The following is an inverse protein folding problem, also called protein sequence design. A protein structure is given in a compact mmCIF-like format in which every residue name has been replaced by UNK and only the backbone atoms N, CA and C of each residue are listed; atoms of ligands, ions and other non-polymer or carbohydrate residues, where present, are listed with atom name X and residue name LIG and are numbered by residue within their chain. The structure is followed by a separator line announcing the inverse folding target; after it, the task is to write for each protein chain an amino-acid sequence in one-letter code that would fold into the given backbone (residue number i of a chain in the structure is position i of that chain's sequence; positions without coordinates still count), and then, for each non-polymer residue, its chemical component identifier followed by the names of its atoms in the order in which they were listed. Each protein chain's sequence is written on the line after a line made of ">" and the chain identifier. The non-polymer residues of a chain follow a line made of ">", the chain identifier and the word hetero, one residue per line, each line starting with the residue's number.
data_IF_959605941868
#
_entry.id   IF_959605941868
#
_cell.length_a   1.000
_cell.length_b   1.000
_cell.length_c   1.000
_cell.angle_alpha   90.00
_cell.angle_beta   90.00
_cell.angle_gamma   90.00
#
_symmetry.space_group_name_H-M   'P 1'
#
loop_
_entity.id
_entity.type
_entity.pdbx_description
1 polymer ?
#
# COMPACT_ATOMS: atom_id res chain seq x y z
N UNK A 1 3.50 -4.59 -8.00
CA UNK A 1 1.81 -4.61 -8.72
C UNK A 1 2.04 -3.91 -10.43
N UNK A 2 2.31 -2.70 -10.33
CA UNK A 2 1.72 -1.91 -11.86
C UNK A 2 2.34 -2.73 -13.07
N UNK A 3 4.23 -3.08 -12.82
CA UNK A 3 4.36 -3.91 -13.61
C UNK A 3 3.42 -4.98 -14.27
N UNK A 4 3.25 -5.45 -13.19
CA UNK A 4 2.37 -7.42 -13.43
C UNK A 4 1.67 -6.51 -13.95
N UNK A 5 0.17 -5.64 -13.86
CA UNK A 5 -0.71 -5.21 -14.46
C UNK A 5 -0.68 -5.00 -16.02
N UNK A 6 0.66 -4.07 -16.08
CA UNK A 6 1.00 -3.94 -17.69
C UNK A 6 1.19 -5.23 -18.59
N UNK A 7 2.05 -6.40 -17.79
CA UNK A 7 2.61 -7.87 -18.16
C UNK A 7 0.93 -8.45 -18.48
N UNK A 8 0.49 -8.54 -17.60
CA UNK A 8 -1.31 -9.05 -17.72
C UNK A 8 -1.95 -8.67 -18.72
N UNK A 9 -1.67 -7.63 -19.31
CA UNK A 9 -2.42 -6.79 -19.84
C UNK A 9 -1.79 -7.13 -21.68
N UNK A 10 -0.63 -7.20 -21.85
CA UNK A 10 0.24 -7.83 -22.78
C UNK A 10 -0.36 -9.10 -23.14
N UNK A 11 -0.10 -9.92 -22.03
CA UNK A 11 -0.23 -11.43 -21.92
C UNK A 11 -2.26 -11.82 -22.50
N UNK A 12 -3.10 -10.51 -22.21
CA UNK A 12 -4.62 -11.15 -22.57
C UNK A 12 -4.22 -10.82 -24.23
N UNK A 13 -3.67 -9.65 -24.54
CA UNK A 13 -3.91 -9.24 -26.55
C UNK A 13 -2.93 -9.96 -27.13
N UNK A 14 -2.26 -10.92 -26.67
CA UNK A 14 -0.95 -11.13 -27.59
C UNK A 14 -0.70 -12.48 -27.05
N UNK A 15 -1.43 -13.74 -27.82
CA UNK A 15 -1.49 -15.27 -27.29
C UNK A 15 -0.02 -15.79 -27.71
N UNK A 16 1.31 -15.19 -28.29
CA UNK A 16 2.45 -15.49 -28.33
C UNK A 16 3.12 -15.27 -27.15
N UNK A 17 3.11 -14.39 -26.43
CA UNK A 17 3.70 -14.01 -25.25
C UNK A 17 4.38 -14.43 -23.84
N UNK A 18 5.19 -14.85 -23.60
CA UNK A 18 5.55 -15.86 -22.86
C UNK A 18 6.05 -14.91 -21.35
N UNK A 19 4.89 -14.67 -20.58
CA UNK A 19 5.62 -13.54 -19.24
C UNK A 19 6.93 -13.96 -18.38
N UNK A 20 7.95 -13.34 -18.28
CA UNK A 20 8.83 -13.16 -17.89
C UNK A 20 8.98 -12.63 -16.45
N UNK A 21 9.60 -12.96 -15.78
CA UNK A 21 10.38 -11.93 -14.93
C UNK A 21 10.81 -10.75 -14.68
N UNK A 22 12.06 -10.62 -15.43
CA UNK A 22 12.29 -9.42 -16.04
C UNK A 22 11.95 -8.47 -16.39
N UNK A 23 10.38 -8.66 -17.55
CA UNK A 23 9.30 -8.20 -18.13
C UNK A 23 9.12 -7.09 -16.95
N UNK A 24 8.58 -7.34 -16.27
CA UNK A 24 7.58 -7.24 -14.93
C UNK A 24 8.33 -6.41 -14.25
N UNK A 25 10.03 -6.60 -14.46
CA UNK A 25 11.00 -5.50 -13.44
C UNK A 25 11.01 -4.28 -14.44
N UNK A 26 10.97 -4.70 -15.51
CA UNK A 26 11.42 -3.28 -16.73
C UNK A 26 10.04 -2.65 -16.85
N UNK A 27 8.95 -2.84 -16.54
CA UNK A 27 7.75 -2.28 -16.43
C UNK A 27 7.80 -1.72 -15.07
N UNK A 28 8.06 -2.13 -14.30
CA UNK A 28 7.85 -1.72 -12.66
C UNK A 28 8.97 -0.11 -12.49
N UNK A 29 10.56 -0.60 -13.47
CA UNK A 29 11.43 0.66 -13.84
C UNK A 29 10.80 1.79 -14.68
N UNK A 30 10.60 1.06 -15.39
CA UNK A 30 9.99 2.42 -16.26
C UNK A 30 8.70 3.04 -15.84
N UNK A 31 7.38 2.90 -15.02
CA UNK A 31 6.75 3.69 -14.32
C UNK A 31 7.41 4.29 -12.97
N UNK A 32 8.58 3.73 -12.29
CA UNK A 32 8.90 4.30 -11.07
C UNK A 32 10.07 5.44 -11.51
N UNK A 33 10.61 5.31 -13.21
CA UNK A 33 11.44 6.27 -13.78
C UNK A 33 10.54 7.84 -13.86
N UNK A 34 9.12 7.01 -14.37
CA UNK A 34 8.41 8.01 -14.61
C UNK A 34 7.89 9.08 -13.74
N UNK A 35 7.69 8.42 -12.14
CA UNK A 35 7.41 9.26 -11.53
C UNK A 35 8.32 9.62 -10.81
N UNK A 36 9.49 9.97 -11.09
CA UNK A 36 10.73 10.45 -10.68
C UNK A 36 10.72 11.97 -11.52
N UNK A 37 10.17 11.81 -12.74
CA UNK A 37 10.15 12.77 -13.62
C UNK A 37 9.04 13.49 -13.32
N UNK A 38 8.09 13.09 -12.98
CA UNK A 38 6.45 13.55 -12.36
C UNK A 38 6.76 14.49 -11.24
N UNK A 39 7.60 14.06 -10.22
CA UNK A 39 7.94 14.52 -9.25
C UNK A 39 8.75 15.28 -9.19
N UNK A 40 9.49 15.47 -10.64
CA UNK A 40 10.83 16.62 -10.37
C UNK A 40 10.16 17.99 -11.05
N UNK A 41 10.05 17.41 -12.71
CA UNK A 41 9.16 18.71 -13.21
C UNK A 41 7.70 19.23 -13.70
N UNK A 42 7.17 18.24 -12.93
CA UNK A 42 5.25 18.30 -13.08
C UNK A 42 5.02 18.67 -11.15
N UNK A 43 5.72 18.40 -10.81
CA UNK A 43 5.03 18.99 -9.09
C UNK A 43 4.22 20.03 -9.08
N UNK A 44 4.33 21.65 -9.60
CA UNK A 44 3.39 22.27 -9.67
C UNK A 44 2.37 21.95 -10.06
N UNK A 45 1.67 21.23 -11.29
CA UNK A 45 1.09 20.91 -11.69
C UNK A 45 0.43 19.68 -11.11
N UNK A 46 0.63 19.02 -10.18
CA UNK A 46 -0.30 17.78 -9.42
C UNK A 46 -1.53 18.12 -8.82
N UNK A 47 -1.65 19.10 -7.92
CA UNK A 47 -2.84 19.21 -7.40
C UNK A 47 -3.95 19.24 -9.30
N UNK A 48 -3.62 19.54 -9.83
CA UNK A 48 -5.14 19.28 -11.06
C UNK A 48 -4.98 18.24 -11.65
N UNK A 49 -3.69 17.42 -11.77
CA UNK A 49 -3.82 16.04 -12.09
C UNK A 49 -4.02 14.89 -11.33
N UNK A 50 -4.22 14.98 -9.72
CA UNK A 50 -4.45 14.98 -8.90
C UNK A 50 -6.25 14.97 -9.07
N UNK A 51 -6.60 16.09 -9.54
CA UNK A 51 -8.05 16.27 -9.85
C UNK A 51 -9.11 15.32 -10.58
N UNK A 52 -7.87 15.38 -11.50
CA UNK A 52 -8.54 14.65 -12.35
C UNK A 52 -8.96 12.99 -12.83
N UNK A 53 -7.18 12.83 -11.89
CA UNK A 53 -6.65 10.97 -11.45
C UNK A 53 -8.46 10.89 -10.30
N UNK A 54 -8.96 11.65 -9.65
CA UNK A 54 -9.67 11.82 -8.80
C UNK A 54 -11.49 11.41 -9.35
N UNK A 55 -11.56 12.07 -10.83
CA UNK A 55 -12.57 12.13 -11.24
C UNK A 55 -12.46 10.80 -12.39
N UNK A 56 -11.47 10.32 -12.75
CA UNK A 56 -11.31 8.96 -13.18
C UNK A 56 -11.44 7.58 -12.19
N UNK A 57 -11.27 8.13 -11.06
CA UNK A 57 -11.11 6.49 -9.85
C UNK A 57 -12.40 6.73 -9.66
N UNK A 58 -13.17 7.51 -9.37
CA UNK A 58 -14.46 7.76 -9.07
C UNK A 58 -15.85 7.44 -10.77
N UNK A 59 -15.57 7.57 -11.65
CA UNK A 59 -16.05 7.02 -13.08
C UNK A 59 -15.67 5.94 -12.70
N UNK A 60 -14.27 5.52 -13.09
CA UNK A 60 -13.75 4.13 -13.19
C UNK A 60 -14.67 2.88 -12.59
N UNK A 61 -14.36 2.98 -11.25
CA UNK A 61 -15.26 2.19 -10.30
C UNK A 61 -16.80 1.86 -11.31
N UNK A 62 -17.41 2.72 -12.24
CA UNK A 62 -18.50 2.54 -12.56
C UNK A 62 -18.43 1.78 -14.43
N UNK A 63 -17.27 2.10 -14.75
CA UNK A 63 -16.99 1.38 -16.32
C UNK A 63 -15.99 0.25 -15.85
N UNK A 64 -15.97 0.08 -14.76
CA UNK A 64 -15.57 -1.88 -14.11
C UNK A 64 -16.88 -2.76 -13.81
N UNK A 65 -17.79 -2.13 -12.91
CA UNK A 65 -18.79 -2.11 -12.25
C UNK A 65 -19.87 -2.78 -13.30
N UNK A 66 -20.69 -1.92 -13.99
CA UNK A 66 -21.55 -1.87 -15.39
C UNK A 66 -21.36 -2.80 -15.59
N UNK A 67 -20.27 -2.98 -16.84
CA UNK A 67 -20.22 -4.13 -17.73
C UNK A 67 -20.31 -5.82 -17.04
N UNK A 68 -19.47 -5.51 -15.66
CA UNK A 68 -19.73 -6.74 -15.12
C UNK A 68 -21.00 -7.70 -14.90
N UNK A 69 -21.85 -6.32 -14.03
CA UNK A 69 -23.41 -6.84 -13.78
C UNK A 69 -23.97 -6.77 -15.35
N UNK A 70 -24.01 -6.04 -16.23
CA UNK A 70 -24.48 -6.51 -17.40
C UNK A 70 -24.34 -7.76 -17.64
N UNK A 71 -23.13 -7.86 -18.23
CA UNK A 71 -22.43 -9.38 -19.01
C UNK A 71 -22.10 -10.54 -18.88
N UNK A 72 -21.51 -10.32 -17.31
CA UNK A 72 -20.79 -11.54 -16.63
C UNK A 72 -22.07 -12.02 -15.73
N UNK A 73 -22.06 -13.95 -15.92
CA UNK A 73 -23.07 -14.79 -15.17
C UNK A 73 -22.89 -14.49 -13.79
N UNK A 74 -24.13 -14.73 -13.14
CA UNK A 74 -23.85 -14.42 -11.92
C UNK A 74 -24.31 -15.36 -10.86
N UNK A 75 -23.29 -15.60 -9.54
CA UNK A 75 -23.35 -16.86 -8.97
C UNK A 75 -25.09 -16.61 -7.86
N UNK A 76 -25.30 -17.85 -7.66
CA UNK A 76 -26.37 -17.65 -6.47
C UNK A 76 -25.90 -16.67 -5.34
N UNK A 77 -26.69 -16.14 -4.27
CA UNK A 77 -26.66 -15.44 -3.29
C UNK A 77 -25.60 -16.16 -2.18
N UNK A 78 -25.76 -17.37 -2.25
CA UNK A 78 -25.18 -18.46 -1.27
C UNK A 78 -23.71 -19.09 -1.69
N UNK A 79 -23.82 -18.98 -3.07
CA UNK A 79 -22.12 -19.37 -3.71
C UNK A 79 -21.60 -18.23 -3.38
N UNK A 80 -22.00 -16.88 -3.53
CA UNK A 80 -21.20 -15.89 -3.83
C UNK A 80 -21.18 -15.29 -2.27
N UNK A 81 -21.65 -15.53 -1.29
CA UNK A 81 -21.47 -14.76 0.33
C UNK A 81 -21.01 -15.63 1.28
N UNK A 82 -21.49 -17.29 0.67
CA UNK A 82 -21.57 -18.26 1.79
C UNK A 82 -20.67 -19.33 1.45
N UNK A 83 -20.40 -19.92 0.47
CA UNK A 83 -19.58 -20.73 0.02
C UNK A 83 -17.61 -20.06 0.31
N UNK A 84 -17.41 -20.40 1.37
CA UNK A 84 -16.05 -20.07 1.99
C UNK A 84 -15.00 -20.93 1.68
N UNK A 85 -14.09 -20.78 1.02
CA UNK A 85 -12.85 -21.43 0.08
C UNK A 85 -11.82 -21.35 1.14
N UNK A 86 -11.43 -22.72 1.31
CA UNK A 86 -9.95 -22.16 2.66
C UNK A 86 -8.64 -23.41 1.53
N UNK A 87 -8.32 -22.81 0.64
CA UNK A 87 -7.41 -22.73 -0.13
C UNK A 87 -6.16 -23.20 0.87
N UNK A 88 -5.70 -22.44 1.40
CA UNK A 88 -4.55 -22.28 2.11
C UNK A 88 -4.32 -23.75 3.03
N UNK A 89 -5.37 -24.50 3.40
CA UNK A 89 -5.49 -25.68 4.27
C UNK A 89 -5.16 -25.70 5.52
N UNK A 90 -5.69 -24.45 6.25
CA UNK A 90 -5.75 -24.16 7.62
C UNK A 90 -7.12 -25.04 8.51
N UNK A 91 -6.47 -24.96 9.85
CA UNK A 91 -7.36 -25.85 10.05
C UNK A 91 -8.95 -25.91 10.10
N UNK A 92 -9.66 -24.27 10.31
CA UNK A 92 -10.43 -23.89 10.06
C UNK A 92 -10.55 -22.98 9.29
N UNK A 93 -11.61 -22.52 8.88
CA UNK A 93 -12.01 -21.41 7.76
C UNK A 93 -12.26 -20.21 8.42
N UNK A 94 -12.71 -20.05 9.21
CA UNK A 94 -12.48 -19.05 10.14
C UNK A 94 -11.03 -18.32 10.63
N UNK A 95 -10.11 -19.42 10.75
CA UNK A 95 -8.51 -18.65 10.64
C UNK A 95 -7.78 -18.56 9.55
N UNK A 96 -8.44 -19.11 8.16
CA UNK A 96 -8.15 -19.35 7.13
C UNK A 96 -8.81 -18.00 6.59
N UNK A 97 -10.08 -17.16 7.02
CA UNK A 97 -10.37 -15.76 7.00
C UNK A 97 -9.64 -15.01 7.36
N UNK A 98 -9.36 -14.88 8.45
CA UNK A 98 -8.60 -13.68 9.79
C UNK A 98 -6.81 -13.92 8.84
N UNK A 99 -6.31 -14.58 8.36
CA UNK A 99 -5.50 -14.94 7.36
C UNK A 99 -5.50 -13.68 6.41
N UNK A 100 -6.40 -14.76 5.60
CA UNK A 100 -6.32 -13.76 3.73
C UNK A 100 -7.08 -11.99 4.21
N UNK A 101 -7.98 -12.03 5.59
CA UNK A 101 -8.44 -10.28 5.41
C UNK A 101 -7.62 -9.18 5.92
N UNK A 102 -6.08 -9.37 6.19
CA UNK A 102 -5.09 -8.98 5.84
C UNK A 102 -4.67 -8.27 4.88
N UNK A 103 -5.09 -8.84 3.74
CA UNK A 103 -4.35 -8.08 2.14
C UNK A 103 -5.76 -7.03 1.79
N UNK A 104 -7.05 -7.39 2.21
CA UNK A 104 -7.78 -6.42 1.41
C UNK A 104 -7.98 -5.58 2.30
N UNK A 105 -7.40 -5.40 3.57
CA UNK A 105 -7.69 -4.38 4.50
C UNK A 105 -5.76 -3.49 4.88
N UNK A 106 -5.11 -3.83 4.06
CA UNK A 106 -3.64 -2.95 3.56
C UNK A 106 -4.14 -2.07 2.40
N UNK A 107 -5.36 -2.14 1.93
CA UNK A 107 -5.78 -1.28 1.04
C UNK A 107 -6.04 -0.29 1.24
N UNK A 108 -6.57 -0.22 2.52
CA UNK A 108 -7.13 0.82 3.28
C UNK A 108 -6.30 1.49 4.64
N UNK A 109 -5.03 1.74 4.06
CA UNK A 109 -3.56 2.28 4.57
C UNK A 109 -3.47 3.65 3.48
N UNK A 110 -2.89 4.64 4.38
CA UNK A 110 -2.12 5.39 3.67
C UNK A 110 -3.12 6.85 3.62
N UNK A 111 -4.34 7.00 4.40
CA UNK A 111 -5.08 8.32 4.82
C UNK A 111 -4.54 9.13 5.32
N UNK A 112 -3.05 8.65 6.32
CA UNK A 112 -2.59 10.07 7.19
C UNK A 112 -1.23 10.40 6.71
N UNK A 113 -1.21 10.59 4.91
CA UNK A 113 0.21 11.21 4.37
C UNK A 113 -0.19 12.31 3.75
N UNK A 114 -1.49 13.07 4.22
CA UNK A 114 -2.31 14.22 4.21
C UNK A 114 -2.10 15.47 5.22
N UNK A 115 -1.52 16.29 4.54
CA UNK A 115 -1.53 17.86 5.64
C UNK A 115 -2.88 18.07 6.22
N UNK A 116 -3.93 17.92 5.47
CA UNK A 116 -5.10 18.68 5.14
C UNK A 116 -5.81 18.42 6.67
N UNK A 117 -7.18 18.91 7.68
CA UNK A 117 -7.64 18.96 8.49
C UNK A 117 -8.36 17.10 8.73
N UNK A 118 -8.14 16.95 10.09
CA UNK A 118 -8.90 15.61 10.01
C UNK A 118 -10.11 15.13 9.70
N UNK A 119 -10.58 16.21 9.53
CA UNK A 119 -12.23 16.11 9.04
C UNK A 119 -12.16 15.58 7.25
N UNK A 120 -10.85 16.05 6.33
CA UNK A 120 -10.61 15.37 5.43
C UNK A 120 -10.21 14.16 5.15
N UNK A 121 -9.53 13.68 5.83
CA UNK A 121 -9.44 12.09 6.21
C UNK A 121 -10.82 11.47 6.24
N UNK A 122 -11.57 11.92 6.96
CA UNK A 122 -12.65 11.23 7.86
C UNK A 122 -14.04 11.01 6.20
N UNK A 123 -13.95 12.07 5.45
CA UNK A 123 -14.78 12.32 4.07
C UNK A 123 -14.05 11.57 3.09
N UNK A 124 -12.82 11.10 3.46
CA UNK A 124 -12.42 10.50 2.30
C UNK A 124 -12.56 9.32 2.44
N UNK A 125 -12.41 8.34 3.49
CA UNK A 125 -12.45 7.35 4.17
C UNK A 125 -14.12 6.65 3.46
N UNK A 126 -14.87 7.08 3.91
CA UNK A 126 -16.37 6.34 4.00
C UNK A 126 -16.69 6.25 2.42
N UNK A 127 -16.46 6.93 1.47
CA UNK A 127 -17.02 7.01 0.00
C UNK A 127 -15.84 6.11 -0.69
N UNK A 128 -14.87 5.66 0.11
CA UNK A 128 -13.93 4.62 -0.57
C UNK A 128 -14.15 3.56 -0.30
N UNK A 129 -14.47 3.36 0.93
CA UNK A 129 -14.99 1.96 1.90
C UNK A 129 -16.28 1.28 0.38
N UNK A 130 -17.19 2.61 0.85
CA UNK A 130 -18.34 2.03 0.04
C UNK A 130 -17.84 1.68 -1.20
N UNK A 131 -17.12 2.44 -2.24
CA UNK A 131 -16.80 1.88 -3.57
C UNK A 131 -16.27 0.59 -3.34
N UNK A 132 -15.02 0.66 -2.57
CA UNK A 132 -14.35 -0.67 -2.50
C UNK A 132 -15.39 -1.99 -2.03
N UNK A 133 -16.37 -1.95 -1.24
CA UNK A 133 -17.20 -3.13 -0.91
C UNK A 133 -18.03 -3.55 -2.15
N UNK A 134 -18.55 -2.37 -3.11
CA UNK A 134 -19.54 -2.09 -4.34
C UNK A 134 -18.50 -3.09 -5.29
N UNK A 135 -16.96 -3.18 -5.59
CA UNK A 135 -15.83 -3.46 -6.41
C UNK A 135 -16.11 -5.33 -5.90
N UNK A 136 -15.69 -5.90 -4.23
CA UNK A 136 -15.40 -6.28 -3.77
C UNK A 136 -17.07 -7.31 -4.00
N UNK A 137 -18.09 -6.96 -3.86
CA UNK A 137 -19.67 -7.36 -3.68
C UNK A 137 -19.43 -7.74 -5.38
N UNK A 138 -19.26 -7.34 -6.37
CA UNK A 138 -18.99 -7.06 -7.83
C UNK A 138 -18.28 -8.70 -8.19
N UNK A 139 -17.02 -8.49 -7.98
CA UNK A 139 -16.36 -9.58 -8.12
C UNK A 139 -16.94 -10.65 -7.37
N UNK A 140 -17.16 -11.01 -6.25
CA UNK A 140 -17.83 -11.85 -5.36
C UNK A 140 -19.08 -13.07 -6.00
N UNK A 141 -19.81 -11.76 -6.54
CA UNK A 141 -21.12 -12.49 -7.24
C UNK A 141 -20.61 -13.03 -8.89
N UNK A 142 -20.04 -12.01 -9.63
CA UNK A 142 -19.30 -12.21 -11.63
C UNK A 142 -18.05 -12.85 -11.67
N UNK A 143 -17.38 -13.78 -10.33
CA UNK A 143 -16.04 -14.22 -10.42
C UNK A 143 -16.26 -15.33 -11.24
N UNK A 144 -17.21 -16.10 -11.43
CA UNK A 144 -17.20 -17.28 -12.19
C UNK A 144 -16.59 -18.61 -11.78
N UNK A 145 -15.79 -19.14 -12.68
CA UNK A 145 -15.02 -20.25 -11.87
C UNK A 145 -13.83 -20.20 -11.17
N UNK A 146 -14.28 -20.12 -9.95
CA UNK A 146 -12.28 -19.58 -9.01
C UNK A 146 -11.46 -20.43 -9.62
N UNK A 147 -11.51 -21.79 -10.36
CA UNK A 147 -10.47 -22.27 -10.27
C UNK A 147 -9.46 -22.42 -11.66
N UNK A 148 -10.59 -21.67 -12.73
CA UNK A 148 -10.38 -21.07 -14.44
C UNK A 148 -9.44 -20.05 -13.84
N UNK A 149 -10.00 -18.87 -12.87
CA UNK A 149 -9.48 -17.37 -12.63
C UNK A 149 -8.38 -17.30 -11.92
N UNK A 150 -7.91 -18.85 -11.19
CA UNK A 150 -6.70 -18.55 -10.59
C UNK A 150 -5.85 -19.34 -11.28
N UNK A 151 -5.63 -19.90 -12.57
CA UNK A 151 -4.85 -20.73 -13.03
C UNK A 151 -4.68 -19.40 -14.43
N UNK A 152 -4.47 -18.68 -14.39
CA UNK A 152 -5.30 -17.60 -15.76
C UNK A 152 -3.85 -17.51 -16.24
N UNK A 153 -3.41 -17.39 -17.74
CA UNK A 153 -1.95 -17.02 -18.15
C UNK A 153 -1.83 -15.47 -17.87
N UNK A 154 -3.01 -14.50 -17.92
CA UNK A 154 -2.68 -13.23 -17.35
C UNK A 154 -1.69 -12.71 -15.85
N UNK A 155 -1.66 -14.04 -15.26
CA UNK A 155 -1.24 -13.98 -13.67
C UNK A 155 -2.03 -13.03 -12.72
N UNK A 156 -3.23 -12.49 -13.12
CA UNK A 156 -4.07 -11.51 -12.23
C UNK A 156 -5.23 -12.03 -12.83
N UNK A 157 -5.86 -12.71 -11.95
CA UNK A 157 -7.35 -13.15 -11.54
C UNK A 157 -8.60 -12.07 -12.26
N UNK A 158 -8.44 -10.74 -11.67
CA UNK A 158 -9.59 -9.78 -12.43
C UNK A 158 -9.24 -9.77 -13.72
N UNK A 159 -8.13 -9.69 -14.01
CA UNK A 159 -8.23 -9.54 -15.78
C UNK A 159 -9.04 -10.71 -16.23
N UNK A 160 -8.57 -12.02 -16.67
CA UNK A 160 -9.41 -13.03 -16.64
C UNK A 160 -11.06 -12.79 -16.34
N UNK A 161 -11.55 -12.43 -14.72
CA UNK A 161 -13.11 -12.28 -14.62
C UNK A 161 -13.63 -10.79 -16.00
N UNK A 162 -12.70 -9.64 -16.06
CA UNK A 162 -13.31 -8.91 -17.08
C UNK A 162 -13.43 -9.84 -18.16
N UNK A 163 -12.36 -10.67 -18.47
CA UNK A 163 -12.64 -11.13 -20.63
C UNK A 163 -13.14 -12.01 -20.12
N UNK A 164 -13.71 -13.13 -18.87
CA UNK A 164 -14.75 -14.41 -19.22
C UNK A 164 -16.12 -13.71 -18.88
N UNK A 165 -16.17 -12.56 -18.72
CA UNK A 165 -17.27 -11.71 -18.57
C UNK A 165 -17.52 -10.49 -20.03
N UNK A 166 -16.92 -10.27 -20.19
CA UNK A 166 -17.03 -9.50 -21.68
C UNK A 166 -16.87 -10.13 -23.08
N UNK A 167 -16.27 -11.16 -22.74
CA UNK A 167 -16.09 -11.95 -24.27
C UNK A 167 -15.04 -10.74 -25.00
N UNK A 168 -14.66 -10.20 -24.87
CA UNK A 168 -13.83 -8.80 -25.33
C UNK A 168 -12.29 -8.48 -25.08
N UNK A 169 -11.34 -8.55 -25.95
CA UNK A 169 -9.93 -8.32 -25.72
C UNK A 169 -9.97 -6.62 -25.38
N UNK A 170 -10.82 -5.75 -25.89
CA UNK A 170 -10.76 -4.79 -26.26
C UNK A 170 -11.55 -4.20 -25.49
N UNK A 171 -12.43 -4.56 -24.66
CA UNK A 171 -13.41 -4.22 -23.26
C UNK A 171 -12.67 -4.37 -22.25
N UNK A 172 -12.37 -5.51 -21.94
CA UNK A 172 -11.05 -6.04 -20.71
C UNK A 172 -10.06 -4.75 -20.87
N UNK A 173 -9.16 -4.77 -21.93
CA UNK A 173 -8.02 -3.90 -21.92
C UNK A 173 -8.49 -2.67 -21.31
N UNK A 174 -9.63 -2.08 -21.88
CA UNK A 174 -10.57 -0.65 -21.74
C UNK A 174 -10.44 -0.21 -19.83
N UNK A 175 -10.80 -1.72 -19.50
CA UNK A 175 -11.46 -1.93 -17.67
C UNK A 175 -10.00 -1.81 -17.04
N UNK A 176 -8.84 -2.84 -17.64
CA UNK A 176 -7.42 -3.03 -17.00
C UNK A 176 -6.79 -1.38 -17.18
N UNK A 177 -6.79 -0.74 -18.26
CA UNK A 177 -6.12 0.55 -18.58
C UNK A 177 -6.36 1.53 -17.50
N UNK A 178 -7.58 1.65 -17.22
CA UNK A 178 -7.59 2.13 -15.86
C UNK A 178 -7.34 2.45 -14.96
N UNK A 179 -7.38 0.99 -14.44
CA UNK A 179 -6.79 0.16 -13.13
C UNK A 179 -5.26 1.05 -13.44
N UNK A 180 -4.67 0.31 -14.39
CA UNK A 180 -3.01 0.78 -14.61
C UNK A 180 -3.06 2.48 -14.30
N UNK A 181 -3.71 3.21 -14.98
CA UNK A 181 -3.35 4.34 -14.88
C UNK A 181 -3.67 4.77 -13.52
N UNK A 182 -4.77 4.58 -12.67
CA UNK A 182 -4.53 4.89 -11.29
C UNK A 182 -3.18 4.53 -10.01
N UNK A 183 -2.65 3.44 -10.75
CA UNK A 183 -1.78 2.78 -9.69
C UNK A 183 -0.38 3.36 -10.51
N UNK A 184 -0.31 3.66 -11.24
CA UNK A 184 0.51 4.37 -12.16
C UNK A 184 0.70 5.98 -11.15
N UNK A 185 -0.67 6.56 -11.08
CA UNK A 185 -0.59 7.83 -10.46
C UNK A 185 -0.40 7.66 -8.97
N UNK A 186 -0.66 6.11 -8.05
CA UNK A 186 -0.98 6.37 -6.86
C UNK A 186 0.50 5.93 -6.55
N UNK A 187 1.80 5.33 -7.43
CA UNK A 187 2.97 4.97 -7.65
C UNK A 187 3.67 6.78 -7.80
N UNK A 188 2.92 7.79 -8.25
CA UNK A 188 3.51 9.15 -7.96
C UNK A 188 3.29 9.30 -6.80
N UNK A 189 2.17 9.33 -5.96
CA UNK A 189 2.20 10.14 -4.41
C UNK A 189 3.23 9.46 -3.60
N UNK A 190 2.94 8.27 -4.12
CA UNK A 190 4.09 7.13 -2.49
C UNK A 190 5.23 7.74 -3.11
N UNK A 191 5.87 8.03 -4.31
CA UNK A 191 7.73 8.56 -4.16
C UNK A 191 7.59 10.00 -3.82
N UNK A 192 6.49 10.88 -3.69
CA UNK A 192 6.68 11.78 -3.31
C UNK A 192 6.56 11.75 -1.62
N UNK A 193 5.77 11.45 -1.25
CA UNK A 193 5.25 10.64 0.82
C UNK A 193 6.83 10.62 0.45
N UNK A 194 6.97 9.51 0.37
CA UNK A 194 8.83 8.48 0.76
C UNK A 194 9.81 9.64 0.61
N UNK A 195 9.76 10.36 -0.57
CA UNK A 195 11.00 11.21 -0.64
C UNK A 195 10.89 12.42 0.54
N UNK A 196 9.88 12.77 0.93
CA UNK A 196 9.25 13.40 1.98
C UNK A 196 9.82 13.01 3.74
N UNK A 197 9.45 11.63 3.45
CA UNK A 197 9.67 11.33 4.72
C UNK A 197 10.94 11.03 5.05
N UNK A 198 11.94 10.78 4.26
CA UNK A 198 13.61 10.36 4.00
C UNK A 198 13.73 11.95 4.09
N UNK A 199 13.75 12.79 3.84
CA UNK A 199 13.77 13.98 3.93
C UNK A 199 13.87 14.96 5.24
N UNK A 200 12.67 14.50 5.53
CA UNK A 200 12.14 15.37 7.32
C UNK A 200 12.81 14.24 8.32
N UNK A 201 13.36 12.96 7.93
CA UNK A 201 13.62 11.89 9.26
C UNK A 201 15.60 12.71 9.00
N UNK A 202 15.98 13.19 7.57
CA UNK A 202 17.63 13.49 7.12
C UNK A 202 17.52 14.59 8.37
N UNK A 203 16.56 15.75 7.87
CA UNK A 203 16.79 17.42 9.01
C UNK A 203 16.95 16.81 10.27
N UNK A 204 15.92 16.20 10.94
CA UNK A 204 16.05 15.86 11.93
C UNK A 204 17.45 15.07 12.59
N UNK A 205 18.33 14.48 11.48
CA UNK A 205 19.85 13.84 11.81
C UNK A 205 19.09 12.46 12.00
N UNK A 206 18.32 11.89 11.63
CA UNK A 206 17.86 10.96 12.06
C UNK A 206 18.62 9.32 10.80
N UNK A 207 19.07 9.86 10.27
CA UNK A 207 19.50 9.23 8.83
C UNK A 207 21.13 9.09 9.07
N UNK A 208 22.05 8.33 8.37
CA UNK A 208 23.56 8.03 7.79
C UNK A 208 23.44 9.36 6.77
N UNK A 209 23.95 10.18 6.59
CA UNK A 209 24.52 11.05 5.32
C UNK A 209 23.55 12.27 5.37
N UNK A 210 22.37 12.40 6.84
CA UNK A 210 21.56 13.46 6.78
C UNK A 210 21.99 15.34 6.05
N UNK A 211 23.34 15.26 6.54
CA UNK A 211 23.54 16.68 6.04
C UNK A 211 23.72 16.43 4.39
N UNK A 212 23.77 15.40 3.66
CA UNK A 212 23.60 15.59 2.39
C UNK A 212 22.11 15.03 1.94
N UNK A 213 21.42 14.40 2.43
CA UNK A 213 19.88 14.11 2.25
C UNK A 213 18.67 14.66 2.88
N UNK A 214 19.27 16.20 3.54
CA UNK A 214 18.80 17.59 4.15
C UNK A 214 18.59 18.59 3.20
N UNK A 215 19.48 18.55 2.49
CA UNK A 215 19.87 20.00 1.65
C UNK A 215 18.46 19.75 -0.19
N UNK A 216 17.63 20.56 -0.29
CA UNK A 216 17.15 21.12 -0.68
C UNK A 216 17.80 22.47 -1.67
N UNK A 217 17.79 22.15 -3.20
CA UNK A 217 18.79 23.38 -3.87
C UNK A 217 17.28 24.72 -3.79
N UNK A 218 18.42 25.36 -4.03
CA UNK A 218 17.78 27.20 -4.30
C UNK A 218 17.15 26.91 -5.36
N UNK A 219 15.96 27.64 -5.50
CA UNK A 219 14.73 27.30 -6.94
C UNK A 219 13.65 26.17 -6.62
N UNK A 220 14.20 25.03 -5.96
CA UNK A 220 13.40 24.14 -6.22
C UNK A 220 13.04 23.97 -5.23
N UNK A 221 11.50 23.55 -4.73
CA UNK A 221 10.60 22.81 -3.90
C UNK A 221 10.65 21.67 -3.65
N UNK A 222 11.36 21.05 -3.86
CA UNK A 222 11.36 19.32 -3.81
C UNK A 222 13.09 18.85 -3.10
N UNK A 223 12.98 17.82 -2.30
CA UNK A 223 14.06 17.37 -1.68
C UNK A 223 14.61 16.45 -2.72
N UNK A 224 15.30 16.73 -3.83
CA UNK A 224 15.71 16.10 -5.14
C UNK A 224 16.76 14.89 -4.92
N UNK A 225 17.70 15.06 -3.86
CA UNK A 225 18.24 14.25 -3.33
C UNK A 225 17.83 12.68 -2.44
N UNK A 226 16.77 13.27 -2.26
CA UNK A 226 15.76 11.89 -1.13
C UNK A 226 15.05 11.16 -2.28
N UNK A 227 14.49 12.09 -3.43
CA UNK A 227 13.74 11.77 -4.27
C UNK A 227 14.70 10.80 -5.20
N UNK A 228 16.21 11.02 -5.64
CA UNK A 228 17.29 10.03 -6.39
C UNK A 228 17.45 8.94 -5.48
N UNK A 229 17.05 9.01 -3.62
CA UNK A 229 17.52 8.16 -3.10
C UNK A 229 16.40 6.83 -2.88
N UNK A 230 15.12 7.24 -3.10
CA UNK A 230 13.79 6.55 -3.14
C UNK A 230 13.66 5.53 -4.43
N UNK A 231 14.42 6.39 -5.09
CA UNK A 231 14.43 6.19 -6.65
C UNK A 231 15.16 4.84 -6.78
N UNK A 232 16.68 4.84 -6.27
CA UNK A 232 17.58 3.90 -6.06
C UNK A 232 17.41 2.63 -5.49
N UNK A 233 17.05 2.67 -4.32
CA UNK A 233 15.76 1.93 -3.29
C UNK A 233 14.84 1.08 -4.44
N UNK A 234 14.22 1.36 -4.92
CA UNK A 234 12.82 0.62 -5.47
C UNK A 234 13.64 0.25 -6.72
N UNK A 235 14.29 0.45 -7.45
CA UNK A 235 15.44 -0.19 -8.27
C UNK A 235 16.14 -1.10 -8.11
N UNK A 236 16.86 -1.15 -7.25
CA UNK A 236 17.27 -2.20 -6.78
C UNK A 236 16.31 -3.12 -5.73
N UNK A 237 15.36 -3.19 -5.38
CA UNK A 237 13.81 -3.69 -5.00
C UNK A 237 13.48 -4.76 -6.30
N UNK A 238 13.16 -3.73 -6.88
CA UNK A 238 12.63 -3.91 -8.07
C UNK A 238 13.44 -5.02 -8.67
N UNK A 239 14.82 -5.35 -8.95
CA UNK A 239 15.58 -6.32 -9.50
C UNK A 239 15.65 -7.46 -8.53
N UNK A 240 15.57 -7.64 -7.22
CA UNK A 240 15.23 -8.72 -6.57
C UNK A 240 14.05 -9.94 -7.72
N UNK A 241 13.29 -8.75 -8.25
CA UNK A 241 11.87 -9.99 -8.91
C UNK A 241 12.80 -11.10 -9.80
N UNK A 242 13.61 -10.91 -10.32
CA UNK A 242 14.33 -11.29 -11.12
C UNK A 242 14.93 -12.89 -10.67
N UNK A 243 15.60 -12.77 -9.82
CA UNK A 243 16.21 -13.80 -9.32
C UNK A 243 15.26 -14.54 -8.03
N UNK A 244 13.89 -13.89 -7.40
CA UNK A 244 12.81 -14.46 -6.48
C UNK A 244 11.99 -13.34 -6.35
N UNK A 245 10.26 -14.11 -6.81
CA UNK A 245 9.60 -13.28 -6.75
C UNK A 245 9.04 -13.43 -5.19
N UNK A 246 9.20 -15.14 -4.45
CA UNK A 246 9.41 -14.91 -2.97
C UNK A 246 9.73 -14.08 -2.48
N UNK A 247 11.07 -13.56 -2.38
CA UNK A 247 11.70 -12.81 -1.68
C UNK A 247 11.02 -11.39 -1.87
N UNK A 248 10.47 -10.56 -3.24
CA UNK A 248 9.84 -9.39 -3.26
C UNK A 248 8.63 -9.49 -2.67
N UNK A 249 8.53 -10.63 -2.28
CA UNK A 249 6.72 -10.73 -1.56
C UNK A 249 6.93 -10.75 -0.21
N UNK A 250 8.06 -11.26 0.26
CA UNK A 250 8.51 -11.16 1.61
C UNK A 250 8.90 -9.29 1.96
N UNK A 251 9.74 -8.45 0.83
CA UNK A 251 9.36 -7.12 0.92
C UNK A 251 8.22 -6.54 1.35
N UNK A 252 7.32 -6.67 0.40
CA UNK A 252 5.76 -6.23 0.81
C UNK A 252 5.24 -6.61 1.61
N UNK A 253 5.33 -7.87 2.25
CA UNK A 253 4.60 -7.99 3.44
C UNK A 253 5.23 -7.67 4.62
N UNK A 254 6.61 -6.87 4.54
CA UNK A 254 7.30 -6.32 5.54
C UNK A 254 7.00 -5.00 5.59
N UNK A 255 6.52 -4.80 4.12
CA UNK A 255 6.25 -3.15 4.15
C UNK A 255 4.78 -3.01 5.15
N UNK A 256 3.76 -3.96 4.95
CA UNK A 256 2.37 -3.43 5.22
C UNK A 256 3.01 -3.86 7.08
N UNK A 257 3.34 -4.91 7.17
CA UNK A 257 3.71 -4.94 9.19
C UNK A 257 4.56 -4.14 9.70
N UNK A 258 5.61 -3.36 8.89
CA UNK A 258 6.01 -1.88 9.55
C UNK A 258 4.79 -0.58 9.11
N UNK A 259 4.21 -0.95 8.51
CA UNK A 259 2.95 0.08 8.50
C UNK A 259 2.01 0.13 9.79
N UNK A 260 1.46 -1.05 9.83
CA UNK A 260 0.53 -1.68 10.67
C UNK A 260 1.20 -1.73 12.36
N UNK A 261 2.45 -2.28 12.71
CA UNK A 261 3.74 -1.41 13.47
C UNK A 261 3.37 -0.48 13.94
N UNK A 262 3.41 0.65 12.97
CA UNK A 262 3.84 2.22 13.21
C UNK A 262 2.87 2.62 13.59
N UNK A 263 1.43 2.18 13.51
CA UNK A 263 -0.03 2.67 13.80
C UNK A 263 -0.39 1.90 15.25
N UNK A 264 -0.05 1.35 15.48
CA UNK A 264 0.24 0.51 17.06
C UNK A 264 0.92 1.17 17.66
N UNK A 265 2.55 1.77 17.94
CA UNK A 265 3.33 2.24 18.35
C UNK A 265 3.08 4.14 18.18
N UNK A 266 2.28 4.16 17.44
CA UNK A 266 2.05 6.03 17.52
C UNK A 266 0.19 5.98 18.26
N UNK A 267 -0.63 5.04 18.03
CA UNK A 267 -1.71 5.22 18.71
C UNK A 267 -1.39 4.36 20.21
N UNK A 268 -1.04 3.18 20.72
CA UNK A 268 0.00 3.58 22.13
C UNK A 268 0.62 4.52 22.82
N UNK A 269 1.32 5.04 22.13
CA UNK A 269 1.89 6.03 22.68
C UNK A 269 1.14 7.62 23.07
N UNK A 270 0.14 7.66 22.47
CA UNK A 270 -1.45 8.62 22.40
C UNK A 270 -1.90 7.99 23.66
N UNK A 271 -2.34 6.60 23.78
CA UNK A 271 -2.91 5.94 24.86
C UNK A 271 -2.00 5.92 26.26
N UNK A 272 -0.81 5.84 26.15
CA UNK A 272 -0.13 5.69 27.28
C UNK A 272 -0.29 7.36 27.61
N UNK A 273 0.52 8.18 26.87
CA UNK A 273 0.19 9.69 27.39
C UNK A 273 -1.28 10.32 27.85
N UNK A 274 -2.10 10.00 27.11
CA UNK A 274 -3.74 10.17 28.16
C UNK A 274 -3.78 9.39 29.14
N UNK A 275 -3.31 8.85 29.73
CA UNK A 275 -3.34 7.52 31.05
C UNK A 275 -2.61 7.95 31.86
N UNK A 276 -1.60 8.10 31.64
CA UNK A 276 -0.28 8.30 32.36
C UNK A 276 1.12 9.57 32.87
N UNK A 277 0.66 10.37 31.55
CA UNK A 277 1.10 11.29 30.94
C UNK A 277 0.61 12.37 31.09
N UNK A 278 1.16 13.67 30.88
CA UNK A 278 0.82 15.29 31.05
C UNK A 278 -0.08 15.26 30.07
N UNK A 279 -0.90 16.49 30.26
CA UNK A 279 -2.21 16.72 29.07
C UNK A 279 -2.02 16.66 27.83
N UNK A 280 -2.25 16.31 26.61
CA UNK A 280 -2.16 16.59 25.52
C UNK A 280 -2.10 18.15 25.56
N UNK A 281 -1.54 18.56 24.01
CA UNK A 281 -0.97 19.69 23.78
C UNK A 281 -2.46 20.41 23.33
N UNK A 282 -2.31 21.89 23.74
CA UNK A 282 -3.87 22.37 22.18
C UNK A 282 -3.70 21.62 21.38
N UNK A 283 -4.98 21.28 20.61
CA UNK A 283 -5.25 20.79 19.29
C UNK A 283 -6.23 21.83 18.71
N UNK A 284 -6.15 21.81 17.33
CA UNK A 284 -7.10 22.78 16.57
C UNK A 284 -8.90 21.39 16.36
N UNK A 285 -8.17 20.22 16.51
CA UNK A 285 -9.42 19.69 16.30
C UNK A 285 -9.07 18.52 17.51
N UNK A 286 -10.76 18.06 17.75
CA UNK A 286 -10.68 17.25 19.06
C UNK A 286 -12.08 15.95 18.90
N UNK A 287 -11.50 14.81 18.91
CA UNK A 287 -12.67 14.27 19.67
C UNK A 287 -13.31 14.23 20.76
N UNK A 288 -12.72 14.83 21.63
CA UNK A 288 -13.17 15.30 22.98
C UNK A 288 -12.74 13.96 24.11
N UNK A 289 -14.20 13.10 25.11
CA UNK A 289 -14.30 12.65 25.68
C UNK A 289 -13.82 11.05 24.90
N UNK A 290 -14.34 11.02 23.82
CA UNK A 290 -14.53 10.03 22.72
C UNK A 290 -12.89 8.95 22.27
N UNK A 291 -11.72 10.35 21.77
CA UNK A 291 -10.66 10.02 21.79
C UNK A 291 -9.69 8.68 22.67
N UNK A 292 -10.21 8.33 24.00
CA UNK A 292 -9.27 7.19 24.53
C UNK A 292 -9.79 5.88 23.89
N UNK A 293 -11.40 6.14 24.05
CA UNK A 293 -11.88 4.64 23.63
C UNK A 293 -12.17 4.33 21.91
N UNK A 294 -11.73 5.41 20.52
CA UNK A 294 -11.53 5.33 20.02
C UNK A 294 -9.98 4.42 19.56
N UNK A 295 -9.46 5.54 20.57
CA UNK A 295 -7.87 4.59 20.37
C UNK A 295 -7.37 3.13 20.73
N UNK A 296 -8.50 2.90 21.89
CA UNK A 296 -8.36 1.49 21.94
C UNK A 296 -9.02 0.74 21.45
N UNK A 297 -10.26 0.83 20.90
CA UNK A 297 -10.72 0.43 19.54
C UNK A 297 -10.02 0.22 18.65
N UNK A 298 -9.59 0.96 18.52
CA UNK A 298 -8.42 1.04 17.52
C UNK A 298 -7.09 -0.14 17.06
N UNK A 299 -6.42 -0.28 18.06
CA UNK A 299 -5.59 -1.22 18.87
C UNK A 299 -6.20 -2.66 19.10
N UNK A 300 -7.70 -2.52 19.50
CA UNK A 300 -7.90 -3.61 19.74
C UNK A 300 -8.39 -4.76 18.25
N UNK A 301 -8.70 -3.58 17.04
CA UNK A 301 -8.66 -3.90 15.74
C UNK A 301 -7.45 -4.46 15.04
N UNK A 302 -6.14 -3.37 15.09
CA UNK A 302 -5.06 -3.26 14.37
C UNK A 302 -4.00 -4.01 14.76
N UNK A 303 -4.08 -4.61 15.83
CA UNK A 303 -3.57 -5.76 16.85
C UNK A 303 -3.50 -7.24 16.34
N UNK A 304 -4.57 -7.50 15.94
CA UNK A 304 -4.77 -9.17 15.51
C UNK A 304 -4.28 -9.03 14.00
N UNK A 305 -4.78 -7.75 13.36
CA UNK A 305 -4.25 -7.71 11.76
C UNK A 305 -2.69 -7.82 11.66
N UNK A 306 -2.12 -7.03 12.43
CA UNK A 306 -0.61 -7.22 13.12
C UNK A 306 -0.08 -8.19 13.36
N UNK A 307 -0.39 -9.58 13.85
CA UNK A 307 -0.09 -10.53 14.14
C UNK A 307 -0.39 -11.50 13.01
N UNK A 308 -1.62 -11.11 12.48
CA UNK A 308 -1.81 -12.38 11.03
C UNK A 308 -1.17 -11.82 9.50
N UNK A 309 -0.67 -10.99 9.89
CA UNK A 309 0.37 -10.22 8.82
C UNK A 309 1.60 -11.37 9.08
N UNK A 310 1.75 -11.57 9.89
CA UNK A 310 3.33 -12.40 10.29
C UNK A 310 2.71 -13.93 9.58
N UNK A 311 1.21 -14.31 9.48
CA UNK A 311 1.46 -15.72 9.13
C UNK A 311 1.84 -16.11 7.38
N UNK A 312 1.97 -17.10 6.85
CA UNK A 312 1.98 -17.74 5.86
C UNK A 312 0.44 -17.51 5.38
N UNK A 313 0.37 -17.74 3.88
CA UNK A 313 -1.19 -17.88 3.35
C UNK A 313 -1.69 -19.51 3.32
N UNK A 314 -0.93 -20.25 3.08
CA UNK A 314 -1.04 -21.62 3.33
C UNK A 314 -0.12 -22.24 4.83
N UNK A 315 -0.89 -23.74 4.73
CA UNK A 315 -0.86 -23.80 6.27
C UNK A 315 0.86 -24.77 5.88
N UNK A 316 0.79 -25.47 5.12
CA UNK A 316 2.07 -26.09 4.54
C UNK A 316 2.75 -25.02 4.12
N UNK A 317 4.44 -25.18 4.58
CA UNK A 317 5.29 -24.19 4.68
C UNK A 317 6.95 -24.34 4.10
N UNK A 318 6.79 -23.90 3.24
CA UNK A 318 8.36 -24.12 2.26
C UNK A 318 8.93 -23.22 1.96
N UNK A 319 10.38 -22.96 1.95
CA UNK A 319 10.78 -21.93 1.28
C UNK A 319 10.63 -21.01 0.62
N UNK A 320 9.62 -21.16 -0.36
CA UNK A 320 8.89 -20.11 -2.03
C UNK A 320 7.46 -19.89 -1.00
N UNK A 321 6.79 -20.27 -0.46
CA UNK A 321 5.48 -19.92 0.73
C UNK A 321 5.68 -19.07 2.03
N UNK A 322 7.15 -19.23 3.02
CA UNK A 322 7.07 -18.75 4.11
C UNK A 322 7.09 -17.43 4.07
N UNK A 323 6.06 -16.69 4.85
CA UNK A 323 6.34 -15.04 5.00
C UNK A 323 7.46 -15.10 6.04
N UNK A 324 8.36 -14.45 5.28
CA UNK A 324 10.12 -13.51 5.73
C UNK A 324 9.50 -12.64 6.53
N UNK A 325 8.14 -11.97 6.63
CA UNK A 325 8.64 -10.88 7.00
C UNK A 325 8.68 -10.76 8.75
N UNK A 326 8.70 -11.95 9.47
CA UNK A 326 8.90 -11.82 11.00
C UNK A 326 10.51 -11.77 10.76
N UNK A 327 10.91 -12.67 10.47
CA UNK A 327 12.38 -12.51 10.96
C UNK A 327 13.03 -11.79 10.13
N UNK A 328 12.70 -10.50 8.98
CA UNK A 328 12.82 -9.65 7.84
C UNK A 328 12.57 -8.47 9.12
N UNK A 329 11.59 -8.49 9.45
CA UNK A 329 11.24 -7.25 10.98
C UNK A 329 12.20 -7.01 12.15
N UNK A 330 12.23 -8.45 12.35
CA UNK A 330 13.40 -8.50 13.69
C UNK A 330 15.07 -8.13 13.43
N UNK A 331 15.27 -8.41 11.85
CA UNK A 331 16.38 -8.30 11.52
C UNK A 331 16.55 -6.34 11.26
N UNK A 332 15.38 -5.94 10.47
CA UNK A 332 15.50 -4.35 10.49
C UNK A 332 15.04 -4.06 11.81
N UNK A 333 14.51 -4.07 12.91
CA UNK A 333 14.84 -3.78 14.43
C UNK A 333 16.25 -3.68 14.95
N UNK A 334 16.36 -4.58 14.22
CA UNK A 334 18.26 -4.77 15.26
C UNK A 334 19.00 -3.92 14.62
N UNK A 335 18.77 -3.83 13.38
CA UNK A 335 19.60 -2.57 12.62
C UNK A 335 19.45 -1.31 13.05
N UNK A 336 18.49 -0.91 12.99
CA UNK A 336 17.79 0.26 13.83
C UNK A 336 17.99 0.95 14.72
N UNK A 337 18.28 -0.46 16.09
CA UNK A 337 18.24 -0.47 17.39
C UNK A 337 20.09 -0.13 17.79
N UNK A 338 20.89 -0.97 17.03
CA UNK A 338 22.32 -0.67 16.56
C UNK A 338 22.29 1.22 16.41
N UNK A 339 21.94 1.61 14.97
CA UNK A 339 22.21 2.56 14.37
C UNK A 339 21.52 4.12 15.98
N UNK A 340 20.86 3.37 16.67
CA UNK A 340 20.02 4.22 17.51
C UNK A 340 21.33 4.04 18.39
N UNK A 341 21.92 3.08 19.16
CA UNK A 341 22.70 3.20 20.53
C UNK A 341 23.94 3.65 19.97
N UNK A 342 24.54 3.28 18.43
CA UNK A 342 25.73 4.19 17.96
C UNK A 342 25.52 5.13 18.25
N UNK A 343 24.29 5.88 17.39
CA UNK A 343 24.82 7.06 16.66
C UNK A 343 23.84 7.87 16.87
N UNK A 344 22.30 7.16 16.64
CA UNK A 344 21.23 8.29 16.68
C UNK A 344 21.08 8.67 18.28
N UNK A 345 21.22 8.45 19.40
CA UNK A 345 20.73 8.73 20.60
C UNK A 345 21.61 9.95 21.33
N UNK A 346 22.89 10.37 20.17
CA UNK A 346 23.85 11.31 20.77
C UNK A 346 23.38 12.75 19.25
N UNK A 347 22.89 12.08 18.11
CA UNK A 347 22.23 13.52 17.56
C UNK A 347 20.83 13.76 17.20
N UNK A 348 19.97 13.06 17.62
CA UNK A 348 18.96 13.02 17.51
C UNK A 348 18.30 13.80 18.52
N UNK A 349 17.71 15.28 18.42
CA UNK A 349 17.21 15.96 19.10
C UNK A 349 15.23 16.24 18.95
N UNK A 350 14.73 15.77 19.79
CA UNK A 350 13.15 15.91 19.65
C UNK A 350 12.61 16.87 19.17
N UNK A 351 11.23 17.09 18.47
CA UNK A 351 10.75 18.72 17.85
C UNK A 351 10.47 19.12 19.05
N UNK A 352 9.81 18.64 20.14
CA UNK A 352 10.12 19.55 21.39
C UNK A 352 10.67 20.25 22.27
N UNK A 353 12.01 19.63 22.14
CA UNK A 353 13.38 20.32 22.72
C UNK A 353 13.73 21.61 22.08
N UNK A 354 13.73 21.50 20.52
CA UNK A 354 14.23 22.50 19.50
C UNK A 354 13.12 23.67 19.77
N UNK A 355 11.48 23.73 19.96
CA UNK A 355 10.90 24.60 20.06
C UNK A 355 11.46 25.60 21.42
N UNK A 356 11.46 24.78 22.52
CA UNK A 356 11.86 25.00 24.28
C UNK A 356 13.58 25.55 23.41
N UNK A 357 14.25 25.20 23.39
CA UNK A 357 15.56 26.45 22.71
C UNK A 357 15.58 27.37 22.47
N UNK A 358 15.08 27.66 21.18
CA UNK A 358 14.12 28.78 20.04
C UNK A 358 13.40 29.52 21.36
N UNK A 359 12.92 29.10 22.40
CA UNK A 359 12.18 29.97 23.41
C UNK A 359 13.30 30.39 24.74
N UNK A 360 13.76 29.81 25.20
CA UNK A 360 15.40 30.27 25.66
C UNK A 360 16.31 31.42 25.54
#
# INVERSE_FOLDING_TARGET
>A
MVGGLIQALVALNNESYVPERWHQTLFTIAVVLSSVVFNTVLAVKLPLIEGVLLGLHLCGVFVVVIPLWVMAPRRPVDAALFDYTNVGGWDTTGLAALIGMVTPLNVLIGYDCTITLPKVIMWSVAPNACLGLLVILTLAFCSGNIDEVLQTRTGEPFVQIFYSATGSKAASSVMVAIVIILLISCCFSEVATASCQLWSFARDNGLPASSWLERVQPGWNIPLRAVVVSFVVVLLLSLINIGSTTALRSISSLGAVAILGSYLVTIGTLIWRRLFGAPLPSRRWSLGRYGLAINITAVCFVLPLFVFAFFPLTKEVDRETLNYASVMSVGVLFIALVYYVVRGRNLYVGPVALIEEDRS
#
